data_IF_135904794067
#
_entry.id   IF_135904794067
#
_cell.length_a   1.000
_cell.length_b   1.000
_cell.length_c   1.000
_cell.angle_alpha   90.00
_cell.angle_beta   90.00
_cell.angle_gamma   90.00
#
_symmetry.space_group_name_H-M   'P 1'
#
loop_
_entity.id
_entity.type
_entity.pdbx_description
1 polymer ?
#
# COMPACT_ATOMS: atom_id res chain seq x y z
N UNK A 1 0.50 20.07 -0.29
CA UNK A 1 0.89 20.06 0.83
C UNK A 1 0.01 18.67 0.78
N UNK A 2 0.61 17.76 1.46
CA UNK A 2 -0.36 16.22 1.89
C UNK A 2 -1.16 16.40 2.33
N UNK A 3 -0.73 17.03 3.86
CA UNK A 3 -1.35 17.10 4.90
C UNK A 3 -2.70 18.07 4.79
N UNK A 4 -2.65 19.27 4.18
CA UNK A 4 -4.29 19.83 3.98
C UNK A 4 -4.88 19.31 3.16
N UNK A 5 -4.48 18.61 2.24
CA UNK A 5 -5.01 17.35 1.07
C UNK A 5 -5.88 16.54 2.23
N UNK A 6 -5.78 15.71 2.85
CA UNK A 6 -5.92 15.03 3.87
C UNK A 6 -6.53 15.27 4.80
N UNK A 7 -6.85 16.26 5.64
CA UNK A 7 -7.56 16.83 6.56
C UNK A 7 -8.86 16.64 6.46
N UNK A 8 -9.61 16.56 5.45
CA UNK A 8 -10.89 16.47 5.10
C UNK A 8 -11.75 14.76 5.15
N UNK A 9 -10.41 14.05 5.46
CA UNK A 9 -11.04 12.50 5.15
C UNK A 9 -10.85 12.02 6.38
N UNK A 10 -12.43 12.06 7.04
CA UNK A 10 -12.77 11.57 8.24
C UNK A 10 -13.06 9.75 8.37
N UNK A 11 -13.78 9.61 7.54
CA UNK A 11 -14.38 8.66 7.05
C UNK A 11 -13.99 7.00 6.73
N UNK A 12 -12.83 7.23 7.56
CA UNK A 12 -11.82 5.17 7.03
C UNK A 12 -12.30 4.08 7.34
N UNK A 13 -12.89 3.68 6.03
CA UNK A 13 -12.86 1.99 5.81
C UNK A 13 -14.69 2.29 5.22
N UNK A 14 -15.23 3.32 5.03
CA UNK A 14 -16.69 4.28 4.76
C UNK A 14 -17.26 4.57 3.49
N UNK A 15 -15.69 4.64 3.02
CA UNK A 15 -15.73 5.72 1.48
C UNK A 15 -16.99 4.80 0.47
N UNK A 16 -17.71 5.24 -0.27
CA UNK A 16 -18.70 4.75 -1.47
C UNK A 16 -17.61 4.49 -2.73
N UNK A 17 -16.89 5.69 -2.82
CA UNK A 17 -15.79 5.73 -4.07
C UNK A 17 -14.32 4.48 -3.72
N UNK A 18 -14.51 3.61 -5.02
CA UNK A 18 -13.25 2.78 -5.52
C UNK A 18 -12.18 3.65 -6.35
N UNK A 19 -11.39 3.35 -6.34
CA UNK A 19 -10.15 3.12 -7.36
C UNK A 19 -8.88 2.28 -7.77
N UNK A 20 -9.64 2.16 -9.33
CA UNK A 20 -8.29 1.42 -9.23
C UNK A 20 -6.95 1.79 -9.88
N UNK A 21 -5.80 1.47 -8.88
CA UNK A 21 -4.64 2.70 -9.47
C UNK A 21 -3.88 2.46 -10.76
N UNK A 22 -4.11 1.72 -11.50
CA UNK A 22 -3.52 1.33 -12.43
C UNK A 22 -3.00 2.39 -14.12
N UNK A 23 -2.72 3.44 -13.17
CA UNK A 23 -2.06 4.50 -14.26
C UNK A 23 -1.63 4.17 -15.60
N UNK A 24 -0.87 3.72 -15.59
CA UNK A 24 0.48 2.94 -16.14
C UNK A 24 0.39 1.55 -17.04
N UNK A 25 -1.12 0.78 -16.66
CA UNK A 25 -0.55 -0.79 -16.77
C UNK A 25 -0.63 -1.47 -15.38
N UNK A 26 -0.67 -2.39 -15.35
CA UNK A 26 -0.44 -3.36 -14.38
C UNK A 26 0.50 -4.50 -14.19
N UNK A 27 1.69 -4.61 -13.58
CA UNK A 27 2.10 -6.02 -13.34
C UNK A 27 1.74 -7.14 -12.26
N UNK A 28 1.81 -6.19 -10.85
CA UNK A 28 1.52 -7.65 -9.64
C UNK A 28 -0.03 -7.52 -9.07
N UNK A 29 -0.68 -7.55 -9.40
CA UNK A 29 -0.55 -9.23 -9.46
C UNK A 29 -1.78 -10.00 -10.90
N UNK A 30 -1.99 -8.33 -11.48
CA UNK A 30 -2.64 -8.88 -12.38
C UNK A 30 -1.71 -9.23 -13.84
N UNK A 31 -0.89 -8.81 -14.04
CA UNK A 31 0.02 -8.73 -15.14
C UNK A 31 -1.27 -8.14 -16.63
N UNK A 32 -1.14 -7.10 -16.55
CA UNK A 32 -1.92 -6.56 -17.51
C UNK A 32 -1.78 -5.06 -17.93
N UNK A 33 -0.92 -4.98 -19.40
CA UNK A 33 -0.16 -3.86 -19.53
C UNK A 33 -1.51 -2.68 -19.89
N UNK A 34 -2.68 -3.29 -20.07
CA UNK A 34 -3.79 -2.32 -20.50
C UNK A 34 -4.48 -2.30 -19.63
N UNK A 35 -4.79 -2.61 -18.54
CA UNK A 35 -5.04 -1.86 -16.90
C UNK A 35 -5.17 -0.39 -16.66
N UNK A 36 -6.19 0.24 -16.92
CA UNK A 36 -6.08 1.91 -16.35
C UNK A 36 -6.74 2.36 -15.24
N UNK A 37 -6.04 3.44 -14.52
CA UNK A 37 -6.79 3.95 -13.56
C UNK A 37 -8.45 4.38 -13.56
N UNK A 38 -9.19 4.12 -12.76
CA UNK A 38 -10.66 4.03 -12.61
C UNK A 38 -10.82 4.18 -11.35
N UNK A 39 -12.14 5.43 -11.26
CA UNK A 39 -13.18 5.39 -10.44
C UNK A 39 -14.52 5.15 -10.63
N UNK A 40 -15.07 5.11 -9.90
CA UNK A 40 -16.37 3.70 -9.61
C UNK A 40 -16.78 3.88 -8.79
N UNK A 41 -18.07 4.58 -8.81
CA UNK A 41 -19.14 4.19 -7.43
C UNK A 41 -19.26 5.89 -6.77
N UNK A 42 -18.89 7.08 -8.29
CA UNK A 42 -19.35 8.26 -7.36
C UNK A 42 -21.12 8.60 -7.87
N UNK A 43 -20.99 9.78 -6.72
CA UNK A 43 -22.20 10.34 -7.04
C UNK A 43 -22.45 11.72 -7.36
N UNK A 44 -23.67 12.72 -7.08
CA UNK A 44 -22.95 14.07 -7.02
C UNK A 44 -22.70 14.22 -5.83
N UNK A 45 -23.11 13.55 -4.67
CA UNK A 45 -22.19 14.28 -3.63
C UNK A 45 -20.88 13.88 -3.36
N UNK A 46 -20.30 13.30 -3.97
CA UNK A 46 -19.08 12.74 -4.16
C UNK A 46 -17.90 13.90 -3.81
N UNK A 47 -17.23 14.06 -3.11
CA UNK A 47 -16.50 15.31 -2.42
C UNK A 47 -15.05 14.77 -3.27
N UNK A 48 -13.90 15.72 -3.42
CA UNK A 48 -12.50 15.83 -3.37
C UNK A 48 -12.11 15.01 -2.29
N UNK A 49 -12.53 14.69 -1.12
CA UNK A 49 -12.12 14.28 -0.01
C UNK A 49 -12.01 12.61 -0.36
N UNK A 50 -13.26 12.17 -0.77
CA UNK A 50 -13.56 10.62 -1.11
C UNK A 50 -12.93 10.32 -2.18
N UNK A 51 -12.87 11.31 -3.37
CA UNK A 51 -11.96 10.84 -4.39
C UNK A 51 -10.35 10.53 -4.11
N UNK A 52 -10.12 11.62 -3.42
CA UNK A 52 -8.63 11.61 -2.56
C UNK A 52 -8.45 10.54 -1.68
N UNK A 53 -9.44 10.16 -0.75
CA UNK A 53 -9.63 8.77 -0.19
C UNK A 53 -9.44 7.68 -0.63
N UNK A 54 -10.30 7.60 -1.94
CA UNK A 54 -10.19 6.43 -2.75
C UNK A 54 -9.38 6.25 -3.17
N UNK A 55 -8.07 7.12 -4.09
CA UNK A 55 -6.76 6.60 -4.38
C UNK A 55 -5.82 6.63 -3.61
N UNK A 56 -5.87 6.91 -1.88
CA UNK A 56 -4.64 5.93 -0.90
C UNK A 56 -5.25 4.70 -1.03
N UNK A 57 -6.33 4.53 -0.72
CA UNK A 57 -7.22 3.49 -0.13
C UNK A 57 -7.24 2.73 -1.28
N UNK A 58 -7.08 2.50 -2.89
CA UNK A 58 -6.83 2.08 -3.70
C UNK A 58 -5.44 1.17 -4.22
N UNK A 59 -4.65 2.55 -3.70
CA UNK A 59 -3.40 1.57 -3.93
C UNK A 59 -3.20 0.44 -2.92
N UNK A 60 -3.56 1.03 -1.41
CA UNK A 60 -3.34 -0.09 -0.57
C UNK A 60 -4.18 -1.34 -0.37
N UNK A 61 -5.57 -1.25 -1.40
CA UNK A 61 -5.98 -2.49 -1.93
C UNK A 61 -4.95 -2.87 -3.05
N UNK A 62 -4.51 -2.44 -3.85
CA UNK A 62 -3.53 -2.67 -4.87
C UNK A 62 -2.39 -4.04 -4.24
N UNK A 63 -1.78 -3.19 -3.44
CA UNK A 63 -0.79 -3.71 -2.00
C UNK A 63 -1.41 -5.27 -1.53
N UNK A 64 -2.66 -5.11 -1.47
CA UNK A 64 -3.05 -6.23 -0.51
C UNK A 64 -3.29 -7.24 -1.47
N UNK A 65 -4.09 -6.93 -2.83
CA UNK A 65 -4.06 -8.41 -3.73
C UNK A 65 -2.65 -8.84 -3.80
N UNK A 66 -1.60 -8.28 -3.74
CA UNK A 66 0.11 -8.76 -3.96
C UNK A 66 0.25 -9.31 -2.39
N UNK A 67 -0.40 -9.17 -1.62
CA UNK A 67 -0.83 -10.38 -0.05
C UNK A 67 -1.29 -11.57 -0.26
N UNK A 68 -2.17 -11.05 -0.66
CA UNK A 68 -2.56 -12.22 -0.82
C UNK A 68 -2.41 -13.51 -1.68
N UNK A 69 -1.83 -12.59 -2.58
CA UNK A 69 -0.96 -13.96 -3.35
C UNK A 69 0.25 -14.78 -2.49
N UNK A 70 1.14 -13.52 -1.54
CA UNK A 70 2.11 -14.38 -0.70
C UNK A 70 1.01 -15.32 0.46
N UNK A 71 -0.10 -14.81 0.60
CA UNK A 71 -0.78 -16.12 1.77
C UNK A 71 -1.28 -17.37 1.14
N UNK A 72 -1.46 -16.94 -0.45
CA UNK A 72 -1.84 -18.02 -1.37
C UNK A 72 -0.61 -19.39 -1.29
N UNK A 73 0.53 -18.94 -1.46
CA UNK A 73 2.21 -19.58 -1.24
C UNK A 73 2.32 -20.14 -0.11
N UNK A 74 1.03 -20.08 1.05
CA UNK A 74 1.67 -20.29 2.66
C UNK A 74 3.06 -19.60 3.26
N UNK A 75 3.00 -18.16 2.79
CA UNK A 75 3.84 -17.34 3.73
C UNK A 75 3.02 -16.52 4.32
N UNK A 76 3.48 -16.64 5.47
CA UNK A 76 2.59 -16.15 7.06
C UNK A 76 3.63 -14.17 6.98
N UNK A 77 2.76 -13.64 7.08
CA UNK A 77 3.34 -12.06 7.89
C UNK A 77 2.68 -12.09 8.73
N UNK A 78 2.96 -11.07 9.62
CA UNK A 78 2.82 -10.14 10.71
C UNK A 78 3.15 -8.85 10.76
N UNK A 79 4.20 -8.44 9.87
CA UNK A 79 4.82 -6.94 9.92
C UNK A 79 5.25 -6.74 8.29
N UNK A 80 5.22 -5.32 8.35
CA UNK A 80 5.77 -4.79 6.77
C UNK A 80 6.40 -4.02 7.67
N UNK A 81 7.19 -3.23 6.15
CA UNK A 81 8.56 -1.70 6.75
C UNK A 81 7.65 -1.13 5.58
N UNK A 82 7.54 0.49 6.13
CA UNK A 82 7.02 1.37 4.92
C UNK A 82 8.01 2.09 5.26
N UNK A 83 8.76 2.94 3.39
CA UNK A 83 9.62 3.56 3.08
C UNK A 83 9.07 4.09 1.91
N UNK A 84 9.94 5.87 2.12
CA UNK A 84 9.61 6.59 0.56
C UNK A 84 8.85 7.35 0.67
N UNK A 85 8.22 8.58 -0.08
CA UNK A 85 7.18 9.56 -0.05
C UNK A 85 5.95 9.23 0.56
N UNK A 86 5.76 7.85 0.33
CA UNK A 86 4.62 7.46 1.01
C UNK A 86 4.34 7.37 2.70
N UNK A 87 5.55 6.88 2.97
CA UNK A 87 5.65 6.95 4.54
C UNK A 87 5.68 8.18 5.15
N UNK A 88 5.32 9.72 5.10
CA UNK A 88 5.45 10.59 5.16
C UNK A 88 4.06 10.72 5.62
N UNK A 89 3.09 10.29 4.92
CA UNK A 89 1.55 10.55 4.95
C UNK A 89 1.16 9.60 6.42
N UNK A 90 0.92 10.13 7.77
CA UNK A 90 0.19 9.28 8.92
C UNK A 90 -0.86 8.83 8.54
N UNK A 91 -2.11 9.76 8.09
CA UNK A 91 -3.15 8.89 7.95
C UNK A 91 -2.71 8.00 6.74
N UNK A 92 -2.28 7.64 5.71
CA UNK A 92 -1.95 6.55 4.70
C UNK A 92 -1.27 5.52 5.46
N UNK A 93 -0.36 5.89 6.28
CA UNK A 93 -0.15 3.97 7.26
C UNK A 93 -1.08 3.70 8.16
N UNK A 94 -1.25 4.53 8.41
CA UNK A 94 -2.91 3.68 9.14
C UNK A 94 -4.00 3.35 8.20
N UNK A 95 -3.91 3.60 7.02
CA UNK A 95 -4.85 2.90 6.00
C UNK A 95 -4.24 1.48 5.53
N UNK A 96 -2.84 1.56 5.43
CA UNK A 96 -1.99 0.52 4.74
C UNK A 96 -1.53 -0.57 6.31
N UNK A 97 -2.09 -0.06 7.29
CA UNK A 97 -1.71 -1.00 8.24
C UNK A 97 -3.26 -1.76 8.50
N UNK A 98 -4.39 -1.15 8.13
CA UNK A 98 -5.61 -1.53 8.78
C UNK A 98 -5.94 -2.57 7.42
N UNK A 99 -5.86 -1.88 6.31
CA UNK A 99 -6.33 -2.75 4.80
C UNK A 99 -5.23 -4.17 4.76
N UNK A 100 -4.18 -3.94 5.12
CA UNK A 100 -3.15 -5.35 4.77
C UNK A 100 -3.89 -5.63 6.28
N UNK A 101 -3.79 -5.43 7.19
CA UNK A 101 -4.33 -6.20 8.39
C UNK A 101 -2.60 -6.73 9.12
N UNK A 102 -1.67 -5.87 8.72
CA UNK A 102 -0.45 -6.11 9.75
C UNK A 102 0.50 -5.17 10.17
N UNK A 103 1.13 -5.44 11.17
CA UNK A 103 2.01 -4.18 12.04
C UNK A 103 2.70 -3.46 10.86
N UNK A 104 2.55 -2.09 10.77
CA UNK A 104 3.27 -1.48 10.36
C UNK A 104 4.51 -0.56 10.66
N UNK A 105 5.66 -0.82 10.30
CA UNK A 105 6.92 -0.55 11.21
C UNK A 105 7.49 0.48 9.90
N UNK A 106 7.85 1.49 10.67
CA UNK A 106 8.23 2.96 10.25
C UNK A 106 10.03 3.00 10.05
N UNK A 107 10.67 3.23 9.63
CA UNK A 107 12.02 3.54 9.59
C UNK A 107 12.67 4.44 9.48
N UNK A 108 13.67 5.16 10.15
CA UNK A 108 14.63 5.87 10.11
C UNK A 108 14.92 6.60 8.63
N UNK A 109 15.08 5.70 8.16
CA UNK A 109 16.29 5.81 6.70
C UNK A 109 15.07 5.85 5.78
N UNK A 110 15.03 7.15 4.93
CA UNK A 110 14.11 7.27 3.78
C UNK A 110 14.96 6.04 2.82
N UNK A 111 16.27 6.43 2.62
CA UNK A 111 17.38 5.48 1.25
C UNK A 111 17.50 4.12 1.21
N UNK A 112 16.30 3.40 1.06
CA UNK A 112 16.71 2.06 1.05
C UNK A 112 17.29 1.75 0.51
N UNK A 113 17.62 1.70 -1.02
CA UNK A 113 18.20 0.87 -1.82
C UNK A 113 19.56 1.69 -1.65
N UNK A 114 20.15 2.66 -1.18
CA UNK A 114 21.42 3.19 -1.57
C UNK A 114 21.96 2.37 0.06
N UNK A 115 21.28 2.35 0.54
CA UNK A 115 21.04 1.81 2.17
C UNK A 115 22.02 0.69 2.21
N UNK A 116 20.77 -0.56 1.19
CA UNK A 116 21.11 -1.60 0.92
C UNK A 116 22.74 -1.85 0.33
N UNK A 117 22.95 -1.11 -0.89
CA UNK A 117 23.71 -0.91 -1.88
C UNK A 117 25.09 -0.97 -1.04
N UNK A 118 25.43 0.31 0.24
CA UNK A 118 26.58 0.49 1.42
C UNK A 118 26.69 -0.57 1.97
N UNK A 119 25.67 -1.38 2.49
CA UNK A 119 25.59 -3.14 3.50
C UNK A 119 26.28 -3.81 2.63
N UNK A 120 25.65 -4.46 1.55
CA UNK A 120 26.35 -5.08 0.80
C UNK A 120 27.94 -4.83 0.87
N UNK A 121 27.99 -3.80 0.24
CA UNK A 121 29.92 -3.11 0.08
C UNK A 121 30.56 -3.66 1.67
N UNK A 122 30.23 -3.01 2.22
CA UNK A 122 30.85 -2.87 3.96
C UNK A 122 31.34 -4.41 4.44
N UNK A 123 30.39 -5.65 3.72
CA UNK A 123 30.15 -6.86 4.26
C UNK A 123 31.38 -7.59 3.25
N UNK A 124 31.18 -7.29 2.11
CA UNK A 124 32.06 -7.51 0.73
C UNK A 124 33.76 -6.84 1.33
N UNK A 125 33.64 -5.79 1.77
CA UNK A 125 34.93 -5.26 2.68
C UNK A 125 35.62 -6.16 3.68
N UNK A 126 34.46 -7.07 4.21
CA UNK A 126 34.85 -7.38 5.66
C UNK A 126 35.10 -6.73 6.69
N UNK A 127 34.29 -5.52 6.59
CA UNK A 127 33.71 -4.96 7.71
C UNK A 127 33.00 -5.23 8.87
N UNK A 128 31.68 -5.97 7.94
CA UNK A 128 31.03 -6.59 8.54
C UNK A 128 30.82 -8.57 8.51
N UNK A 129 30.56 -9.58 9.24
CA UNK A 129 30.18 -10.78 8.92
C UNK A 129 29.33 -11.11 8.17
N UNK A 130 28.01 -10.29 7.76
CA UNK A 130 26.73 -10.40 7.66
C UNK A 130 25.87 -9.34 6.85
N UNK A 131 25.28 -9.84 6.17
CA UNK A 131 24.51 -8.44 5.92
C UNK A 131 23.16 -8.25 7.11
N UNK A 132 22.79 -9.49 7.70
CA UNK A 132 22.12 -9.68 9.26
C UNK A 132 22.56 -8.82 9.80
N UNK A 133 23.78 -8.74 10.43
CA UNK A 133 24.85 -8.35 11.25
C UNK A 133 24.88 -6.33 11.14
N UNK A 134 24.88 -5.81 9.65
CA UNK A 134 24.77 -4.62 9.30
C UNK A 134 23.45 -4.18 9.58
N UNK A 135 22.24 -5.02 9.07
CA UNK A 135 20.87 -4.90 8.90
C UNK A 135 20.23 -4.36 10.14
N UNK A 136 21.01 -5.34 10.97
CA UNK A 136 20.50 -5.39 12.83
C UNK A 136 20.76 -3.89 13.39
N UNK A 137 22.25 -3.27 13.22
CA UNK A 137 22.82 -2.08 13.35
C UNK A 137 22.18 -1.14 12.81
N UNK A 138 21.68 -0.77 11.26
CA UNK A 138 21.78 0.22 10.66
C UNK A 138 19.98 0.71 10.51
N UNK A 139 19.34 -0.52 10.55
CA UNK A 139 18.11 -0.40 9.94
C UNK A 139 17.43 -0.61 11.43
N UNK A 140 17.44 1.20 11.59
CA UNK A 140 15.98 1.72 12.87
C UNK A 140 14.64 2.01 13.01
N UNK A 141 13.96 1.00 13.18
CA UNK A 141 12.47 1.35 13.19
C UNK A 141 12.58 2.29 14.77
N UNK A 142 11.44 3.42 13.93
CA UNK A 142 11.34 4.73 14.75
C UNK A 142 9.81 5.09 15.27
N UNK A 143 8.83 3.79 14.51
CA UNK A 143 7.85 3.55 15.58
C UNK A 143 6.84 2.26 14.70
N UNK A 144 5.28 1.87 15.23
CA UNK A 144 4.98 0.99 14.51
C UNK A 144 3.65 1.53 14.71
N UNK A 145 2.68 1.66 13.03
CA UNK A 145 1.41 1.57 13.20
C UNK A 145 0.56 0.30 13.19
N UNK A 146 -0.10 0.16 14.45
CA UNK A 146 -0.76 -1.00 14.51
C UNK A 146 -1.93 -1.11 13.75
N UNK A 147 -2.62 -1.97 13.46
CA UNK A 147 -4.12 -1.89 12.71
C UNK A 147 -5.12 -2.44 13.85
N UNK A 148 -6.16 -1.79 13.84
CA UNK A 148 -7.48 -1.33 14.98
C UNK A 148 -7.79 -2.03 14.01
N UNK A 149 -8.72 -3.11 15.26
CA UNK A 149 -9.67 -4.32 14.39
C UNK A 149 -10.82 -3.83 14.57
N UNK A 150 -11.53 -2.73 14.73
CA UNK A 150 -12.71 -2.01 13.81
C UNK A 150 -12.38 -2.16 12.54
N UNK A 151 -11.53 -0.79 12.36
CA UNK A 151 -10.82 -0.53 10.53
C UNK A 151 -10.67 -1.59 10.24
N UNK A 152 -10.03 -2.56 10.56
CA UNK A 152 -9.98 -3.92 9.68
C UNK A 152 -10.72 -4.61 9.06
N UNK A 153 -11.97 -5.03 10.05
CA UNK A 153 -12.68 -5.26 9.71
C UNK A 153 -13.90 -4.23 8.66
N UNK A 154 -13.39 -3.00 8.61
CA UNK A 154 -14.66 -2.52 7.22
C UNK A 154 -13.83 -2.16 6.26
N UNK A 155 -12.25 -1.90 6.37
CA UNK A 155 -11.87 -2.38 5.22
C UNK A 155 -11.82 -3.58 4.69
N UNK A 156 -11.59 -5.10 4.86
CA UNK A 156 -12.11 -6.29 4.95
C UNK A 156 -13.28 -6.30 4.19
N UNK A 157 -14.24 -5.79 4.66
CA UNK A 157 -15.48 -5.55 3.50
C UNK A 157 -15.40 -4.85 2.15
N UNK A 158 -14.83 -3.84 2.53
CA UNK A 158 -14.25 -2.77 1.19
C UNK A 158 -13.53 -3.54 0.24
N UNK A 159 -13.00 -4.72 0.93
CA UNK A 159 -11.35 -5.10 0.18
C UNK A 159 -12.18 -6.49 -0.87
N UNK A 160 -13.45 -7.04 -0.13
CA UNK A 160 -14.30 -8.03 -0.92
C UNK A 160 -14.81 -7.66 -1.84
N UNK A 161 -15.16 -6.16 -1.87
CA UNK A 161 -15.81 -5.66 -2.98
C UNK A 161 -14.72 -4.91 -4.12
N UNK A 162 -13.58 -4.39 -3.46
CA UNK A 162 -12.71 -4.04 -4.79
C UNK A 162 -11.98 -4.91 -5.37
N UNK A 163 -11.99 -6.39 -5.06
CA UNK A 163 -11.34 -7.64 -5.68
C UNK A 163 -12.08 -8.21 -6.95
N UNK A 164 -13.36 -7.47 -7.00
CA UNK A 164 -14.23 -7.79 -7.85
C UNK A 164 -14.37 -6.95 -9.33
N UNK A 165 -13.91 -5.63 -8.35
CA UNK A 165 -14.07 -4.20 -9.51
C UNK A 165 -13.19 -4.50 -10.59
N UNK A 166 -11.62 -5.34 -10.84
CA UNK A 166 -10.79 -5.45 -11.55
C UNK A 166 -11.26 -6.46 -12.50
N UNK A 167 -11.37 -7.29 -12.01
CA UNK A 167 -12.39 -8.42 -13.35
C UNK A 167 -13.38 -8.16 -14.29
N UNK A 168 -14.60 -7.08 -13.44
CA UNK A 168 -15.44 -6.46 -14.22
C UNK A 168 -14.89 -5.51 -14.98
N UNK A 169 -14.00 -4.66 -14.95
CA UNK A 169 -13.50 -3.60 -15.78
C UNK A 169 -12.70 -4.24 -17.10
N UNK A 170 -11.92 -5.56 -16.78
CA UNK A 170 -11.19 -5.69 -17.71
C UNK A 170 -11.15 -6.03 -18.80
N UNK A 171 -12.57 -6.48 -19.74
CA UNK A 171 -12.81 -6.25 -20.70
C UNK A 171 -12.92 -4.81 -21.19
N UNK A 172 -13.43 -3.91 -20.67
CA UNK A 172 -13.58 -2.47 -21.00
C UNK A 172 -11.64 -2.12 -21.12
N UNK A 173 -10.36 -2.05 -20.65
CA UNK A 173 -9.59 -2.08 -20.78
C UNK A 173 -8.72 -2.12 -22.33
N UNK A 174 -9.41 -3.38 -22.82
CA UNK A 174 -9.17 -3.90 -24.03
C UNK A 174 -10.00 -3.17 -25.34
N UNK A 175 -11.12 -2.37 -24.50
CA UNK A 175 -12.02 -1.68 -26.25
C UNK A 175 -11.25 -0.38 -26.09
N UNK A 176 -10.63 0.44 -24.99
CA UNK A 176 -10.19 1.79 -24.77
C UNK A 176 -8.90 1.87 -25.03
N UNK A 177 -8.23 0.80 -25.44
CA UNK A 177 -6.94 1.14 -26.16
C UNK A 177 -6.42 1.62 -27.24
#
# INVERSE_FOLDING_TARGET
>A
DYAAEQAQIEKLGENHVYFLPYLMGERSPHNDPNARGTFIGMTMDTTRADMTQAVLEGVAFALRDSLEVAKSLGIHLERTKICGGGAKSPLWKKMIANILNLKVDVIESEEGPAMGGAMLAAVACGEYASVEEIAEKFVKVTGTVEPDPELVAKYEDRYQKFRQIYPACRPLFEIIK
#
